data_IF_973609669243
#
_entry.id   IF_973609669243
#
_cell.length_a   1.000
_cell.length_b   1.000
_cell.length_c   1.000
_cell.angle_alpha   90.00
_cell.angle_beta   90.00
_cell.angle_gamma   90.00
#
_symmetry.space_group_name_H-M   'P 1'
#
loop_
_entity.id
_entity.type
_entity.pdbx_description
1 polymer ?
#
# COMPACT_ATOMS: atom_id res chain seq x y z
N UNK A 1 1.06 -19.91 -4.15
CA UNK A 1 -0.34 -18.87 -3.37
C UNK A 1 -0.72 -17.80 -4.28
N UNK A 2 0.43 -16.96 -4.76
CA UNK A 2 0.10 -15.45 -5.54
C UNK A 2 -0.91 -15.96 -6.58
N UNK A 3 -0.88 -16.67 -7.52
CA UNK A 3 -1.83 -16.87 -8.22
C UNK A 3 -3.10 -17.58 -8.03
N UNK A 4 -3.55 -18.02 -7.02
CA UNK A 4 -4.87 -18.59 -6.59
C UNK A 4 -5.18 -17.00 -5.89
N UNK A 5 -5.19 -16.50 -5.49
CA UNK A 5 -5.40 -15.18 -5.33
C UNK A 5 -5.86 -14.23 -6.43
N UNK A 6 -4.73 -14.21 -7.18
CA UNK A 6 -5.46 -13.00 -8.78
C UNK A 6 -6.25 -13.77 -9.42
N UNK A 7 -6.37 -15.23 -9.48
CA UNK A 7 -7.35 -16.02 -10.09
C UNK A 7 -8.57 -15.77 -9.52
N UNK A 8 -8.70 -15.85 -7.81
CA UNK A 8 -10.32 -15.37 -7.21
C UNK A 8 -10.50 -14.00 -7.43
N UNK A 9 -9.55 -12.66 -7.81
CA UNK A 9 -9.75 -11.69 -7.81
C UNK A 9 -10.34 -11.48 -9.30
N UNK A 10 -9.80 -12.12 -10.49
CA UNK A 10 -10.11 -12.40 -11.79
C UNK A 10 -11.82 -12.74 -11.85
N UNK A 11 -12.25 -13.94 -11.06
CA UNK A 11 -13.53 -14.42 -11.49
C UNK A 11 -14.08 -13.68 -10.80
N UNK A 12 -13.85 -12.79 -9.15
CA UNK A 12 -14.89 -12.52 -8.76
C UNK A 12 -15.36 -10.72 -8.94
N UNK A 13 -15.11 -10.78 -10.27
CA UNK A 13 -15.52 -8.96 -11.10
C UNK A 13 -14.91 -8.12 -10.69
N UNK A 14 -13.68 -7.84 -10.14
CA UNK A 14 -12.67 -6.66 -10.22
C UNK A 14 -12.25 -6.30 -11.26
N UNK A 15 -12.33 -6.98 -12.29
CA UNK A 15 -11.58 -6.78 -13.61
C UNK A 15 -9.84 -7.41 -13.48
N UNK A 16 -8.97 -6.32 -14.11
CA UNK A 16 -7.36 -6.38 -13.87
C UNK A 16 -7.24 -6.65 -12.58
N UNK A 17 -6.65 -7.95 -11.89
CA UNK A 17 -6.66 -7.76 -10.33
C UNK A 17 -5.69 -7.19 -9.87
N UNK A 18 -4.55 -6.35 -10.34
CA UNK A 18 -3.81 -5.43 -9.87
C UNK A 18 -3.75 -4.09 -9.73
N UNK A 19 -3.15 -3.03 -9.22
CA UNK A 19 -3.34 -1.23 -9.13
C UNK A 19 -2.39 -1.57 -8.43
N UNK A 20 -1.92 -0.15 -9.45
CA UNK A 20 -0.82 0.94 -8.81
C UNK A 20 -1.07 1.96 -8.29
N UNK A 21 -0.06 2.34 -7.61
CA UNK A 21 -0.47 3.69 -6.86
C UNK A 21 0.94 4.74 -6.66
N UNK A 22 1.09 5.63 -7.28
CA UNK A 22 2.26 6.91 -6.51
C UNK A 22 1.97 6.90 -4.91
N UNK A 23 3.26 6.88 -4.44
CA UNK A 23 3.94 6.96 -3.43
C UNK A 23 5.05 8.09 -2.89
N UNK A 24 4.89 8.53 -1.86
CA UNK A 24 6.55 9.11 -1.55
C UNK A 24 7.50 7.90 -0.81
N UNK A 25 8.63 7.92 -1.03
CA UNK A 25 9.58 7.10 -0.78
C UNK A 25 10.48 7.81 -0.12
N UNK A 26 11.69 7.06 -0.12
CA UNK A 26 13.24 7.24 0.88
C UNK A 26 13.37 8.61 0.36
N UNK A 27 13.72 9.57 1.17
CA UNK A 27 14.25 11.07 0.69
C UNK A 27 13.06 11.63 -0.36
N UNK A 28 11.87 11.34 -0.05
CA UNK A 28 10.62 11.81 -0.94
C UNK A 28 10.99 11.45 -1.87
N UNK A 29 11.54 10.72 -2.54
CA UNK A 29 11.26 10.10 -4.30
C UNK A 29 10.43 9.21 -4.26
N UNK A 30 9.08 10.07 -5.04
CA UNK A 30 8.17 9.19 -5.74
C UNK A 30 8.76 8.01 -5.89
N UNK A 31 7.82 6.35 -5.64
CA UNK A 31 7.45 5.73 -6.62
C UNK A 31 6.54 4.65 -6.34
N UNK A 32 6.05 3.86 -7.56
CA UNK A 32 4.80 2.80 -7.64
C UNK A 32 4.70 1.90 -6.60
N UNK A 33 3.85 1.53 -5.94
CA UNK A 33 3.15 0.65 -5.15
C UNK A 33 2.63 -0.15 -5.50
N UNK A 34 2.31 -1.66 -5.62
CA UNK A 34 1.66 -2.41 -6.11
C UNK A 34 0.73 -3.37 -5.07
N UNK A 35 -0.33 -3.05 -5.58
CA UNK A 35 -1.71 -4.06 -4.78
C UNK A 35 -2.31 -4.78 -5.25
N UNK A 36 -3.27 -5.62 -5.05
CA UNK A 36 -4.56 -6.15 -5.01
C UNK A 36 -5.48 -5.18 -5.55
N UNK A 37 -6.20 -5.41 -6.27
CA UNK A 37 -7.69 -4.09 -6.68
C UNK A 37 -8.47 -4.44 -6.01
N UNK A 38 -8.81 -4.17 -4.87
CA UNK A 38 -9.73 -4.33 -3.95
C UNK A 38 -11.15 -3.96 -4.03
N UNK A 39 -11.59 -2.76 -5.05
CA UNK A 39 -12.90 -1.99 -5.34
C UNK A 39 -12.91 -1.91 -7.07
N UNK A 40 -14.29 -1.88 -7.19
CA UNK A 40 -14.60 -1.71 -8.75
C UNK A 40 -14.46 -0.13 -8.75
N UNK A 41 -14.85 0.24 -10.50
CA UNK A 41 -14.57 1.56 -10.61
C UNK A 41 -16.08 2.27 -10.34
N UNK A 42 -16.80 1.93 -9.50
CA UNK A 42 -18.19 2.34 -8.49
C UNK A 42 -17.39 2.20 -7.12
N UNK A 43 -16.82 2.26 -6.80
CA UNK A 43 -16.13 1.84 -4.97
C UNK A 43 -16.52 0.64 -4.28
N UNK A 44 -17.44 0.12 -5.16
CA UNK A 44 -18.00 -1.18 -4.55
C UNK A 44 -16.83 -2.84 -4.26
N UNK A 45 -16.91 -3.18 -3.12
CA UNK A 45 -16.57 -4.40 -2.78
C UNK A 45 -17.40 -5.38 -2.30
N UNK A 46 -16.93 -6.88 -2.56
CA UNK A 46 -17.18 -7.92 -2.17
C UNK A 46 -17.02 -8.66 -0.66
N UNK A 47 -17.28 -9.79 -0.48
CA UNK A 47 -16.90 -9.88 0.99
C UNK A 47 -15.61 -10.68 1.21
N UNK A 48 -15.50 -11.20 -0.26
CA UNK A 48 -13.66 -11.70 -0.30
C UNK A 48 -13.04 -10.21 -0.02
N UNK A 49 -12.79 -8.99 -1.06
CA UNK A 49 -12.35 -8.00 -1.23
C UNK A 49 -12.50 -7.26 0.36
N UNK A 50 -13.02 -7.29 0.93
CA UNK A 50 -13.08 -6.83 2.55
C UNK A 50 -12.48 -7.74 3.20
N UNK A 51 -12.15 -8.74 3.36
CA UNK A 51 -11.82 -9.52 3.93
C UNK A 51 -10.22 -9.19 3.74
N UNK A 52 -9.94 -9.33 2.26
CA UNK A 52 -8.55 -9.39 1.72
C UNK A 52 -7.98 -8.02 2.39
N UNK A 53 -8.84 -7.00 2.88
CA UNK A 53 -8.38 -5.71 3.43
C UNK A 53 -7.88 -5.59 4.54
N UNK A 54 -9.02 -6.40 5.03
CA UNK A 54 -9.24 -6.61 6.92
C UNK A 54 -7.97 -7.29 6.97
N UNK A 55 -7.55 -8.02 6.56
CA UNK A 55 -5.92 -9.27 6.79
C UNK A 55 -4.78 -8.30 6.11
N UNK A 56 -4.88 -7.70 5.18
CA UNK A 56 -4.08 -6.97 4.19
C UNK A 56 -3.05 -7.62 3.64
N UNK A 57 -4.16 -8.75 2.74
CA UNK A 57 -3.89 -9.70 2.21
C UNK A 57 -3.49 -8.54 0.39
N UNK A 58 -4.69 -7.46 0.48
CA UNK A 58 -4.48 -6.81 -0.40
C UNK A 58 -2.92 -5.96 -1.24
N UNK A 59 -1.93 -6.47 0.15
CA UNK A 59 -1.04 -5.39 -0.05
C UNK A 59 0.26 -6.52 -0.07
N UNK A 60 0.09 -7.29 -0.22
CA UNK A 60 0.79 -8.44 -0.74
C UNK A 60 1.70 -8.41 -2.12
N UNK A 61 1.47 -7.94 -3.03
CA UNK A 61 1.87 -7.57 -4.34
C UNK A 61 3.25 -6.58 -3.71
N UNK A 62 3.27 -5.60 -3.19
CA UNK A 62 4.13 -4.70 -2.36
C UNK A 62 5.00 -5.81 -2.26
N UNK A 63 5.27 -7.02 -1.67
CA UNK A 63 6.88 -7.50 -1.62
C UNK A 63 7.68 -7.38 -2.55
N UNK A 64 7.06 -7.31 -3.81
CA UNK A 64 7.96 -7.12 -5.01
C UNK A 64 8.58 -5.91 -5.43
N UNK A 65 8.18 -4.39 -4.45
CA UNK A 65 8.54 -3.15 -4.05
C UNK A 65 9.88 -3.83 -2.91
N UNK A 66 9.96 -4.55 -2.36
CA UNK A 66 10.48 -4.85 -1.40
C UNK A 66 12.14 -5.44 -1.70
N UNK A 67 11.95 -6.47 -2.70
CA UNK A 67 12.41 -7.40 -3.28
C UNK A 67 13.58 -6.28 -4.32
N UNK A 68 13.08 -5.55 -5.37
CA UNK A 68 13.66 -4.10 -5.53
C UNK A 68 13.82 -3.17 -4.63
N UNK A 69 14.15 -3.18 -3.70
CA UNK A 69 14.60 -2.18 -2.72
C UNK A 69 13.99 -0.72 -2.62
N UNK A 70 13.04 -1.00 -3.31
CA UNK A 70 11.97 0.96 -3.02
C UNK A 70 11.48 0.53 -1.67
N UNK A 71 10.70 -0.57 -0.96
CA UNK A 71 10.40 -0.66 0.16
C UNK A 71 11.31 -1.89 1.34
N UNK A 72 11.10 -1.73 2.69
CA UNK A 72 11.54 -2.55 3.63
C UNK A 72 10.07 -3.50 4.30
N UNK A 73 10.68 -4.24 4.95
CA UNK A 73 9.80 -4.90 5.63
C UNK A 73 8.87 -4.15 6.74
N UNK A 74 9.78 -3.62 7.11
CA UNK A 74 9.67 -2.62 8.74
C UNK A 74 9.75 -1.36 8.22
N UNK A 75 9.18 -0.35 7.89
CA UNK A 75 9.20 1.18 7.88
C UNK A 75 8.30 1.87 7.95
N UNK A 76 8.47 3.15 7.86
CA UNK A 76 7.24 3.92 7.97
C UNK A 76 6.28 4.02 7.11
N UNK A 77 4.84 4.21 6.75
CA UNK A 77 3.73 3.92 5.18
C UNK A 77 4.11 4.51 4.85
N UNK A 78 4.29 4.32 3.25
CA UNK A 78 4.01 5.39 2.07
C UNK A 78 2.92 6.21 2.12
N UNK A 79 2.82 7.18 2.18
CA UNK A 79 1.87 7.92 2.24
C UNK A 79 1.47 8.79 0.07
N UNK A 80 0.83 9.17 0.29
CA UNK A 80 0.38 9.80 -1.44
C UNK A 80 1.07 11.08 -0.73
N UNK A 81 1.38 12.03 -2.37
CA UNK A 81 2.39 13.37 -2.02
C UNK A 81 0.95 14.17 -1.57
N UNK A 82 -0.69 14.45 -1.52
CA UNK A 82 -1.37 14.87 -1.21
C UNK A 82 -1.56 14.29 0.46
N UNK A 83 -1.41 12.90 0.44
CA UNK A 83 -1.22 12.84 2.26
C UNK A 83 -0.57 13.50 3.21
N UNK A 84 1.08 13.46 2.34
CA UNK A 84 2.40 13.82 2.92
C UNK A 84 2.35 15.40 2.76
N UNK A 85 1.68 16.31 2.32
CA UNK A 85 1.28 17.93 2.51
C UNK A 85 0.45 18.31 3.37
N UNK A 86 -0.41 17.57 3.59
CA UNK A 86 -1.48 17.33 4.41
C UNK A 86 -0.97 17.37 6.14
N UNK A 87 -0.69 16.56 6.42
CA UNK A 87 0.43 16.18 7.64
C UNK A 87 1.59 17.00 7.77
N UNK A 88 2.48 17.10 6.66
CA UNK A 88 3.51 18.20 6.93
C UNK A 88 3.35 19.61 7.11
N UNK A 89 2.04 20.15 7.01
CA UNK A 89 1.42 21.21 7.66
C UNK A 89 0.94 21.09 8.93
N UNK A 90 0.28 19.85 9.80
CA UNK A 90 -0.12 20.46 11.16
C UNK A 90 1.31 19.26 11.75
N UNK A 91 2.54 19.09 11.84
CA UNK A 91 3.15 18.59 12.45
C UNK A 91 4.59 18.39 11.39
N UNK A 92 4.98 19.35 12.11
CA UNK A 92 6.53 20.24 11.85
C UNK A 92 7.65 18.74 11.52
N UNK A 93 7.36 17.71 12.55
CA UNK A 93 8.77 16.83 12.18
C UNK A 93 8.48 15.41 11.59
N UNK A 94 7.19 15.48 10.23
CA UNK A 94 6.55 14.79 9.95
C UNK A 94 7.43 14.43 8.78
N UNK A 95 8.21 14.78 7.96
CA UNK A 95 9.51 14.55 7.19
C UNK A 95 10.77 13.77 7.70
N UNK A 96 10.74 13.96 8.50
CA UNK A 96 11.76 12.84 9.26
C UNK A 96 11.33 11.53 8.81
N UNK A 97 9.97 10.97 8.81
CA UNK A 97 10.13 9.67 8.45
C UNK A 97 10.55 9.17 6.60
N UNK A 98 10.63 10.36 6.51
CA UNK A 98 11.58 10.44 4.37
C UNK A 98 12.96 9.73 4.64
N UNK A 99 13.54 9.77 5.91
CA UNK A 99 14.96 9.37 6.20
C UNK A 99 15.28 7.84 6.01
N UNK A 100 13.91 6.96 6.09
CA UNK A 100 14.15 5.90 6.21
C UNK A 100 13.15 4.95 5.16
N UNK A 101 13.50 3.88 4.29
CA UNK A 101 12.47 3.37 3.30
C UNK A 101 11.17 3.09 3.92
N UNK A 102 10.15 3.20 2.88
CA UNK A 102 8.75 3.21 3.49
C UNK A 102 9.02 1.48 3.63
N UNK A 103 7.70 1.10 4.82
CA UNK A 103 7.59 -0.53 5.23
C UNK A 103 6.56 -0.66 4.86
N UNK A 104 6.49 -2.26 4.66
CA UNK A 104 4.97 -2.67 4.37
C UNK A 104 4.14 -2.68 5.53
N UNK A 105 4.93 -3.24 7.17
CA UNK A 105 4.25 -3.20 7.90
C UNK A 105 5.41 -1.75 8.88
N UNK A 106 4.92 -1.22 9.99
CA UNK A 106 5.29 -0.14 10.95
C UNK A 106 4.67 -0.09 11.87
N UNK A 107 5.47 1.14 12.92
CA UNK A 107 5.12 1.07 14.38
C UNK A 107 3.42 1.64 14.09
N UNK A 108 3.23 2.43 13.36
CA UNK A 108 2.14 2.85 13.08
C UNK A 108 0.93 2.24 12.93
N UNK A 109 1.32 1.55 11.81
CA UNK A 109 0.58 -0.29 11.21
C UNK A 109 0.40 -0.97 12.97
N UNK A 110 1.30 -1.26 13.73
CA UNK A 110 1.33 -2.04 15.04
C UNK A 110 0.27 -1.35 15.72
N UNK A 111 0.50 -0.14 15.78
CA UNK A 111 -0.14 0.41 17.17
C UNK A 111 -1.74 1.14 16.63
N UNK A 112 -2.07 0.83 15.40
CA UNK A 112 -3.46 1.80 14.91
C UNK A 112 -3.35 3.22 15.03
N UNK A 113 -2.59 3.89 14.22
CA UNK A 113 -2.34 4.51 14.47
C UNK A 113 -2.13 5.04 12.75
#
# INVERSE_FOLDING_TARGET
MFPLFALALLVTGAGWPLFSQRREGLSGKPFTVLKFKTMNSAGQSNVLQRWMRKTGLDELPQLVNVLFGQMSMVGPRPHTAGDGATYAASVATYKIRYWAKPGLTGLAQARGL
#
